data_IF_063715029204
#
_entry.id   IF_063715029204
#
_cell.length_a   1.000
_cell.length_b   1.000
_cell.length_c   1.000
_cell.angle_alpha   90.00
_cell.angle_beta   90.00
_cell.angle_gamma   90.00
#
_symmetry.space_group_name_H-M   'P 1'
#
loop_
_entity.id
_entity.type
_entity.pdbx_description
1 polymer ?
#
# COMPACT_ATOMS: atom_id res chain seq x y z
N UNK A 1 -15.87 -13.72 -12.41
CA UNK A 1 -14.96 -14.55 -11.46
C UNK A 1 -15.35 -15.62 -11.33
N UNK A 2 -14.20 -16.45 -11.48
CA UNK A 2 -14.79 -18.29 -11.43
C UNK A 2 -15.12 -18.84 -10.29
N UNK A 3 -15.39 -18.12 -9.13
CA UNK A 3 -15.93 -18.36 -7.68
C UNK A 3 -16.99 -18.70 -8.12
N UNK A 4 -17.48 -19.53 -7.09
CA UNK A 4 -19.18 -19.64 -6.58
C UNK A 4 -19.20 -19.33 -5.41
N UNK A 5 -19.94 -18.24 -4.98
CA UNK A 5 -20.09 -17.97 -3.33
C UNK A 5 -20.99 -19.03 -2.65
N UNK A 6 -20.66 -19.35 -1.44
CA UNK A 6 -21.29 -20.27 -0.74
C UNK A 6 -22.85 -19.40 -0.54
N UNK A 7 -24.17 -20.47 0.05
CA UNK A 7 -24.78 -19.21 0.48
C UNK A 7 -24.67 -17.90 1.56
N UNK A 8 -23.64 -18.20 2.40
CA UNK A 8 -23.45 -17.30 3.44
C UNK A 8 -22.61 -16.36 2.78
N UNK A 9 -21.45 -17.02 1.77
CA UNK A 9 -20.65 -16.11 1.37
C UNK A 9 -21.37 -14.96 0.62
N UNK A 10 -22.57 -15.49 -0.21
CA UNK A 10 -23.43 -14.32 -0.99
C UNK A 10 -24.29 -14.04 -0.21
N UNK A 11 -24.57 -13.99 0.84
CA UNK A 11 -25.33 -13.22 1.81
C UNK A 11 -24.32 -12.10 2.35
N UNK A 12 -23.00 -12.19 2.88
CA UNK A 12 -21.93 -11.58 3.01
C UNK A 12 -21.89 -10.57 2.00
N UNK A 13 -21.56 -11.00 1.33
CA UNK A 13 -21.62 -10.38 -0.04
C UNK A 13 -22.15 -9.06 -0.56
N UNK A 14 -23.81 -9.29 -0.65
CA UNK A 14 -25.25 -8.77 -0.46
C UNK A 14 -25.14 -7.84 0.66
N UNK A 15 -24.63 -8.00 1.81
CA UNK A 15 -24.30 -7.25 3.15
C UNK A 15 -23.15 -6.15 2.72
N UNK A 16 -22.29 -6.26 2.15
CA UNK A 16 -20.84 -5.51 2.27
C UNK A 16 -21.51 -4.16 1.08
N UNK A 17 -21.81 -5.17 -0.70
CA UNK A 17 -22.10 -4.17 -1.43
C UNK A 17 -23.69 -3.59 -1.01
N UNK A 18 -24.47 -3.71 -0.46
CA UNK A 18 -25.64 -2.60 -0.20
C UNK A 18 -24.93 -1.71 1.07
N UNK A 19 -24.00 -2.19 1.71
CA UNK A 19 -23.57 -1.11 2.71
C UNK A 19 -22.69 -0.21 2.15
N UNK A 20 -22.03 -0.38 1.20
CA UNK A 20 -21.21 0.54 0.53
C UNK A 20 -22.15 0.84 -0.34
N UNK A 21 -23.10 0.81 -1.38
CA UNK A 21 -23.46 1.71 -1.76
C UNK A 21 -24.56 2.84 -1.21
N UNK A 22 -25.18 2.50 0.11
CA UNK A 22 -25.68 3.17 0.58
C UNK A 22 -24.41 4.35 1.70
N UNK A 23 -23.24 4.06 1.96
CA UNK A 23 -22.42 4.71 2.90
C UNK A 23 -21.11 5.42 2.08
N UNK A 24 -20.56 5.43 0.81
CA UNK A 24 -19.14 5.90 0.15
C UNK A 24 -19.92 6.77 -0.64
N UNK A 25 -19.44 7.83 0.02
CA UNK A 25 -20.14 9.07 -0.72
C UNK A 25 -19.54 8.96 -2.78
N UNK A 26 -20.66 9.87 -3.21
CA UNK A 26 -20.51 9.87 -4.76
C UNK A 26 -18.88 10.93 -5.21
N UNK A 27 -18.53 11.63 -4.86
CA UNK A 27 -17.74 12.41 -4.69
C UNK A 27 -16.19 11.55 -4.48
N UNK A 28 -16.44 10.75 -3.92
CA UNK A 28 -15.10 9.74 -3.79
C UNK A 28 -14.99 8.05 -4.42
N UNK A 29 -15.95 7.98 -5.10
CA UNK A 29 -15.83 6.75 -6.27
C UNK A 29 -15.03 6.98 -7.60
N UNK A 30 -14.24 5.87 -7.58
CA UNK A 30 -13.19 5.76 -9.00
C UNK A 30 -12.54 6.99 -9.05
N UNK A 31 -12.01 7.65 -8.38
CA UNK A 31 -11.09 8.42 -8.34
C UNK A 31 -9.88 8.20 -8.72
N UNK A 32 -8.73 8.81 -9.38
CA UNK A 32 -7.49 8.39 -9.45
C UNK A 32 -6.59 8.63 -8.46
N UNK A 33 -6.64 9.62 -7.94
CA UNK A 33 -6.03 10.50 -7.35
C UNK A 33 -6.39 9.87 -5.56
N UNK A 34 -5.51 9.63 -4.78
CA UNK A 34 -5.81 9.40 -3.38
C UNK A 34 -6.65 11.09 -2.94
N UNK A 35 -7.63 11.15 -2.31
CA UNK A 35 -8.15 11.97 -1.85
C UNK A 35 -7.58 13.07 -0.16
N UNK A 36 -7.40 13.35 -0.40
CA UNK A 36 -6.53 14.36 0.84
C UNK A 36 -7.35 14.16 2.23
N UNK A 37 -6.37 13.91 3.22
CA UNK A 37 -7.42 13.69 4.43
C UNK A 37 -8.58 13.94 5.01
N UNK A 38 -8.75 14.92 4.28
CA UNK A 38 -10.19 15.88 4.89
C UNK A 38 -10.95 15.73 4.16
N UNK A 39 -10.94 14.94 2.70
CA UNK A 39 -11.83 14.17 2.46
C UNK A 39 -12.00 13.05 2.73
N UNK A 40 -11.10 11.92 2.80
CA UNK A 40 -11.28 10.90 3.10
C UNK A 40 -11.39 9.99 4.55
N UNK A 41 -11.01 10.71 5.28
CA UNK A 41 -11.01 10.65 6.82
C UNK A 41 -12.49 10.10 7.25
N UNK A 42 -13.80 10.91 6.86
CA UNK A 42 -14.59 10.60 7.34
C UNK A 42 -15.37 9.24 6.60
N UNK A 43 -15.12 9.31 5.56
CA UNK A 43 -15.21 7.75 4.67
C UNK A 43 -14.17 6.60 5.85
N UNK A 44 -13.38 6.73 6.27
CA UNK A 44 -12.46 5.80 7.13
C UNK A 44 -13.38 5.42 8.24
N UNK A 45 -13.53 6.59 9.06
CA UNK A 45 -14.60 6.68 10.41
C UNK A 45 -16.23 5.67 10.00
N UNK A 46 -16.78 5.59 8.75
CA UNK A 46 -17.40 5.48 8.52
C UNK A 46 -17.64 3.64 8.76
N UNK A 47 -16.12 3.20 8.29
CA UNK A 47 -15.82 1.89 8.03
C UNK A 47 -15.13 1.01 9.26
N UNK A 48 -14.85 2.07 9.76
CA UNK A 48 -14.06 1.93 11.39
C UNK A 48 -15.26 1.63 12.46
N UNK A 49 -16.53 2.51 12.05
CA UNK A 49 -17.27 2.17 13.12
C UNK A 49 -18.33 0.64 12.62
N UNK A 50 -18.43 0.30 11.62
CA UNK A 50 -18.66 -0.98 10.97
C UNK A 50 -17.68 -2.03 11.59
N UNK A 51 -16.46 -1.55 11.67
CA UNK A 51 -15.93 -2.42 12.06
C UNK A 51 -14.70 -3.61 10.73
N UNK A 52 -15.05 -2.31 9.75
CA UNK A 52 -14.46 -3.21 8.39
C UNK A 52 -13.50 -2.19 8.20
N UNK A 53 -12.39 -1.60 8.58
CA UNK A 53 -11.22 -1.02 8.14
C UNK A 53 -10.28 -1.69 8.48
N UNK A 54 -10.04 -3.07 8.98
CA UNK A 54 -8.99 -3.21 9.11
C UNK A 54 -9.55 -4.92 8.92
N UNK A 55 -10.00 -5.57 7.84
CA UNK A 55 -10.94 -7.35 7.38
C UNK A 55 -9.44 -8.41 8.08
N UNK A 56 -8.73 -8.02 7.66
CA UNK A 56 -7.17 -9.29 8.28
C UNK A 56 -6.98 -8.97 9.66
N UNK A 57 -7.38 -7.90 10.72
CA UNK A 57 -6.67 -8.07 12.02
C UNK A 57 -7.37 -8.93 12.64
N UNK A 58 -6.41 -9.30 13.78
CA UNK A 58 -7.28 -10.00 14.54
C UNK A 58 -8.75 -9.48 15.34
N UNK A 59 -9.73 -9.71 15.82
CA UNK A 59 -10.93 -9.48 17.08
C UNK A 59 -10.17 -8.38 18.03
N UNK A 60 -9.29 -9.43 18.80
CA UNK A 60 -8.63 -8.60 19.66
C UNK A 60 -7.78 -7.20 19.27
N UNK A 61 -7.24 -6.92 18.45
CA UNK A 61 -6.66 -5.68 18.17
C UNK A 61 -7.66 -4.97 17.21
N UNK A 62 -9.16 -5.21 17.21
CA UNK A 62 -10.02 -4.11 16.65
C UNK A 62 -10.54 -4.31 15.16
N UNK A 63 -9.62 -5.84 14.95
CA UNK A 63 -10.25 -6.04 13.60
C UNK A 63 -11.30 -6.81 13.49
N UNK A 64 -11.95 -7.34 12.14
CA UNK A 64 -12.74 -7.87 11.69
C UNK A 64 -12.62 -9.22 12.30
N UNK A 65 -11.09 -9.73 11.72
CA UNK A 65 -10.66 -11.24 12.02
C UNK A 65 -11.59 -11.67 10.64
N UNK A 66 -11.72 -11.44 9.58
CA UNK A 66 -12.38 -11.76 8.60
C UNK A 66 -11.57 -13.24 7.93
N UNK A 67 -12.79 -14.17 7.49
CA UNK A 67 -11.53 -15.16 6.58
C UNK A 67 -11.17 -14.81 5.92
N UNK A 68 -10.74 -15.67 4.46
CA UNK A 68 -9.94 -15.47 3.50
C UNK A 68 -10.74 -14.84 2.39
N UNK A 69 -12.01 -15.67 2.86
CA UNK A 69 -13.33 -15.57 1.41
C UNK A 69 -13.87 -14.11 1.43
N UNK A 70 -14.23 -13.48 3.27
CA UNK A 70 -14.92 -12.73 3.17
C UNK A 70 -13.87 -11.00 2.95
N UNK A 71 -12.78 -11.42 3.08
CA UNK A 71 -11.51 -10.70 2.30
C UNK A 71 -11.69 -10.37 1.20
N UNK A 72 -11.47 -11.67 0.11
CA UNK A 72 -11.73 -11.08 -1.05
C UNK A 72 -13.15 -10.38 -1.65
N UNK A 73 -14.07 -11.04 -1.05
CA UNK A 73 -15.38 -10.56 -1.05
C UNK A 73 -15.22 -9.05 -0.96
N UNK A 74 -14.70 -8.33 0.01
CA UNK A 74 -14.65 -6.64 0.90
C UNK A 74 -13.57 -5.97 -0.60
N UNK A 75 -12.27 -7.02 -1.15
CA UNK A 75 -11.63 -6.53 -1.91
C UNK A 75 -12.48 -6.39 -3.58
N UNK A 76 -13.35 -7.23 -3.78
CA UNK A 76 -14.24 -6.96 -4.93
C UNK A 76 -15.37 -5.84 -4.85
N UNK A 77 -15.96 -5.71 -4.06
CA UNK A 77 -17.20 -4.76 -3.77
C UNK A 77 -16.80 -3.72 -3.34
N UNK A 78 -15.24 -3.29 -2.41
CA UNK A 78 -14.88 -2.31 -2.76
C UNK A 78 -14.01 -1.71 -4.46
N UNK A 79 -13.57 -2.35 -4.88
CA UNK A 79 -13.28 -2.17 -6.59
C UNK A 79 -14.31 -2.01 -7.59
N UNK A 80 -15.58 -3.20 -6.96
CA UNK A 80 -16.74 -2.67 -8.11
C UNK A 80 -17.24 -1.30 -7.60
N UNK A 81 -17.52 -0.65 -6.50
CA UNK A 81 -17.87 0.75 -6.45
C UNK A 81 -16.72 1.85 -6.57
N UNK A 82 -15.61 1.31 -6.77
CA UNK A 82 -14.45 2.41 -7.07
C UNK A 82 -13.84 3.02 -5.57
N UNK A 83 -14.03 2.21 -4.25
CA UNK A 83 -13.65 2.94 -3.07
C UNK A 83 -12.23 3.48 -3.11
N UNK A 84 -12.06 4.13 -2.86
CA UNK A 84 -10.61 5.27 -2.36
C UNK A 84 -9.68 4.33 -1.29
N UNK A 85 -8.57 4.16 -1.96
CA UNK A 85 -7.94 3.43 -0.88
C UNK A 85 -7.64 4.45 0.28
N UNK A 86 -7.53 3.46 1.70
CA UNK A 86 -7.15 3.74 3.05
C UNK A 86 -6.06 4.26 3.17
N UNK A 87 -5.65 5.15 4.35
CA UNK A 87 -4.27 4.79 4.58
C UNK A 87 -3.77 3.82 5.12
N UNK A 88 -2.55 3.26 4.20
CA UNK A 88 -2.16 1.79 4.43
C UNK A 88 -0.95 1.45 5.02
N UNK A 89 -0.28 2.75 5.80
CA UNK A 89 0.87 2.26 6.37
C UNK A 89 0.68 2.27 8.10
N UNK A 90 -0.75 2.52 8.61
CA UNK A 90 -1.19 2.44 9.46
C UNK A 90 -1.96 0.71 9.97
N UNK A 91 -2.35 0.83 8.65
CA UNK A 91 -3.36 -0.47 8.53
C UNK A 91 -2.46 -1.78 8.48
N UNK A 92 -1.78 -1.91 7.08
CA UNK A 92 -0.95 -2.81 6.53
C UNK A 92 0.16 -3.06 7.07
N UNK A 93 1.02 -1.94 7.24
CA UNK A 93 2.42 -2.25 7.66
C UNK A 93 2.49 -1.86 9.26
N UNK A 94 2.51 -0.96 9.80
CA UNK A 94 3.12 -0.71 11.41
C UNK A 94 2.01 -1.72 12.32
N UNK A 95 0.63 -1.75 12.02
CA UNK A 95 -0.47 -2.29 12.82
C UNK A 95 -0.18 -3.98 12.94
N UNK A 96 0.31 -4.75 11.59
CA UNK A 96 0.82 -5.88 12.00
C UNK A 96 2.35 -6.26 12.43
N UNK A 97 3.14 -5.25 12.14
CA UNK A 97 4.10 -5.31 12.78
C UNK A 97 4.54 -4.81 14.45
N UNK A 98 3.07 -3.95 14.84
CA UNK A 98 3.45 -3.81 16.14
C UNK A 98 2.50 -4.98 16.66
N UNK A 99 1.74 -5.46 16.17
CA UNK A 99 0.86 -6.94 16.59
C UNK A 99 1.87 -7.96 16.55
N UNK A 100 2.91 -8.36 15.87
CA UNK A 100 4.04 -9.19 16.22
C UNK A 100 5.07 -9.29 17.05
N UNK A 101 6.04 -7.72 17.00
CA UNK A 101 6.98 -7.45 17.67
C UNK A 101 6.95 -6.33 18.29
N UNK A 102 5.46 -5.24 18.75
CA UNK A 102 5.76 -4.34 19.73
C UNK A 102 5.22 -4.96 21.42
N UNK A 103 5.88 -4.31 21.83
CA UNK A 103 5.27 -4.86 23.76
C UNK A 103 3.77 -4.24 23.67
N UNK A 104 3.41 -4.89 24.82
CA UNK A 104 2.07 -4.49 24.97
C UNK A 104 2.16 -3.34 25.38
N UNK A 105 2.67 -1.91 25.79
CA UNK A 105 2.01 -0.95 26.02
C UNK A 105 2.40 -0.28 24.68
N UNK A 106 3.12 -0.46 23.49
CA UNK A 106 3.02 0.23 22.13
C UNK A 106 2.06 -0.63 21.56
N UNK A 107 1.31 -1.51 21.47
CA UNK A 107 0.23 -1.98 21.18
C UNK A 107 -0.86 -1.29 22.01
N UNK A 108 -1.26 -1.06 23.03
CA UNK A 108 -1.95 -0.20 23.48
C UNK A 108 -2.09 1.37 23.15
N UNK A 109 -1.22 1.62 23.01
CA UNK A 109 -1.03 3.39 22.48
C UNK A 109 -1.63 3.41 20.94
N UNK A 110 -1.03 2.68 20.37
CA UNK A 110 -0.81 2.72 18.62
C UNK A 110 -2.28 1.98 18.14
N UNK A 111 -2.70 0.65 18.71
CA UNK A 111 -3.49 0.27 17.58
C UNK A 111 -4.65 0.55 17.68
N UNK A 112 -5.03 1.11 18.56
CA UNK A 112 -6.38 1.32 19.16
C UNK A 112 -6.78 2.54 17.87
N UNK A 113 -6.28 3.60 17.74
CA UNK A 113 -5.57 5.08 17.48
C UNK A 113 -5.86 4.37 15.49
N UNK A 114 -4.87 3.87 14.79
CA UNK A 114 -5.22 3.32 13.92
C UNK A 114 -6.39 2.98 13.58
N UNK A 115 -6.85 2.24 13.75
CA UNK A 115 -8.53 1.51 13.62
C UNK A 115 -9.21 2.42 13.81
N UNK A 116 -9.45 3.36 14.80
CA UNK A 116 -10.15 4.52 14.87
C UNK A 116 -10.23 5.91 13.77
N UNK A 117 -9.35 5.70 12.99
CA UNK A 117 -8.73 7.01 12.03
C UNK A 117 -8.34 7.88 12.65
N UNK A 118 -8.00 8.18 14.26
CA UNK A 118 -7.65 9.01 14.42
C UNK A 118 -5.82 9.52 14.21
N UNK A 119 -5.03 8.94 13.77
CA UNK A 119 -3.74 8.91 13.86
C UNK A 119 -3.12 8.29 12.32
N UNK A 120 -2.39 9.09 11.54
CA UNK A 120 -1.86 8.63 10.24
C UNK A 120 -0.67 8.01 10.82
N UNK A 121 -0.03 7.14 9.92
CA UNK A 121 1.63 6.71 9.42
C UNK A 121 2.19 7.09 8.49
N UNK A 122 3.51 7.31 8.65
CA UNK A 122 4.28 7.40 7.60
C UNK A 122 5.59 6.25 7.99
N UNK A 123 5.86 6.07 6.80
CA UNK A 123 7.20 4.63 6.19
C UNK A 123 8.52 5.68 6.14
N UNK A 124 9.21 5.50 7.17
CA UNK A 124 10.11 6.33 6.45
C UNK A 124 12.16 5.06 6.43
N UNK A 125 11.50 4.66 5.20
CA UNK A 125 12.76 3.70 4.74
C UNK A 125 14.04 4.06 3.89
N UNK A 126 13.28 4.71 2.81
CA UNK A 126 14.70 5.11 1.63
C UNK A 126 15.22 6.53 1.98
N UNK A 127 16.38 6.58 1.67
CA UNK A 127 16.89 8.02 1.65
C UNK A 127 17.50 8.21 0.31
N UNK A 128 18.30 9.43 -0.08
CA UNK A 128 18.50 9.76 -1.37
C UNK A 128 19.81 9.14 -1.97
N UNK A 129 20.11 8.70 -0.90
CA UNK A 129 21.47 7.00 -1.37
C UNK A 129 20.80 6.14 -0.89
N UNK A 130 19.83 5.64 -0.41
CA UNK A 130 19.34 4.59 0.07
C UNK A 130 18.30 4.21 -0.47
N UNK A 131 17.68 3.36 -1.88
CA UNK A 131 16.29 3.15 -1.87
C UNK A 131 16.48 1.61 -1.66
N UNK A 132 16.90 0.83 -3.50
CA UNK A 132 16.98 -0.59 -3.68
C UNK A 132 18.09 -0.79 -2.93
N UNK A 133 19.33 -0.35 -2.38
CA UNK A 133 19.87 -0.80 -1.61
C UNK A 133 19.66 -0.04 -0.11
N UNK A 134 18.24 -0.81 0.91
CA UNK A 134 18.22 -0.27 1.67
C UNK A 134 19.53 -0.47 2.88
N UNK A 135 19.83 -1.29 2.68
CA UNK A 135 20.70 -1.68 3.66
C UNK A 135 21.90 -1.04 4.24
N UNK A 136 22.26 0.41 2.84
CA UNK A 136 23.09 1.19 2.78
C UNK A 136 22.51 2.78 3.35
N UNK A 137 21.61 2.49 4.12
CA UNK A 137 20.98 3.99 4.85
C UNK A 137 22.00 4.74 6.13
N UNK A 138 21.82 5.80 5.92
CA UNK A 138 22.13 6.66 6.62
C UNK A 138 21.82 7.91 8.02
N UNK A 139 20.33 7.48 8.04
CA UNK A 139 20.06 7.97 9.07
C UNK A 139 20.02 7.43 9.94
N UNK A 140 21.35 8.30 11.27
CA UNK A 140 21.89 7.51 12.72
C UNK A 140 20.65 7.84 13.21
N UNK A 141 20.59 7.16 14.71
CA UNK A 141 20.26 6.97 15.68
C UNK A 141 20.92 6.70 16.81
N UNK A 142 21.47 7.37 18.03
CA UNK A 142 22.49 7.41 18.98
C UNK A 142 21.84 7.14 20.11
N UNK A 143 21.94 5.88 21.04
CA UNK A 143 21.33 6.02 22.14
C UNK A 143 21.80 6.31 23.19
N UNK A 144 21.12 7.36 24.23
CA UNK A 144 21.90 8.54 25.03
C UNK A 144 20.85 7.90 26.43
N UNK A 145 21.17 7.34 27.04
CA UNK A 145 20.49 7.43 28.12
C UNK A 145 19.40 6.29 27.83
N UNK A 146 18.02 7.09 28.02
CA UNK A 146 16.81 6.46 27.97
C UNK A 146 15.69 7.02 26.10
N UNK A 147 16.84 7.44 25.29
CA UNK A 147 16.84 8.19 24.24
C UNK A 147 17.35 7.97 23.31
N UNK A 148 16.97 8.44 22.02
CA UNK A 148 17.47 8.03 21.06
C UNK A 148 17.67 9.63 20.38
N UNK A 149 18.95 10.12 19.98
CA UNK A 149 19.05 10.48 18.97
C UNK A 149 19.20 10.88 17.66
N UNK A 150 18.46 11.42 16.79
CA UNK A 150 18.57 11.10 15.36
C UNK A 150 18.79 12.09 14.44
N UNK A 151 19.46 11.72 14.03
CA UNK A 151 20.20 13.06 12.32
C UNK A 151 20.22 12.09 10.89
N UNK A 152 19.23 12.71 10.03
CA UNK A 152 19.72 12.65 8.42
C UNK A 152 18.44 13.06 8.08
N UNK A 153 18.24 12.37 6.95
CA UNK A 153 17.20 12.41 5.78
C UNK A 153 16.42 11.24 5.71
N UNK A 154 15.29 11.28 5.15
CA UNK A 154 13.95 10.22 4.51
C UNK A 154 13.62 11.04 3.55
N UNK A 155 13.43 10.06 2.03
CA UNK A 155 12.76 10.35 0.95
C UNK A 155 11.66 9.65 0.61
N UNK A 156 10.41 10.10 -0.54
CA UNK A 156 9.70 9.27 -1.06
C UNK A 156 8.83 8.87 0.25
N UNK A 157 8.76 9.22 1.31
CA UNK A 157 7.90 9.03 2.29
C UNK A 157 6.32 9.73 2.13
N UNK A 158 5.53 8.62 1.70
CA UNK A 158 4.08 8.97 1.56
C UNK A 158 3.25 9.44 2.62
N UNK A 159 2.51 10.61 2.75
CA UNK A 159 1.96 11.31 3.57
C UNK A 159 2.26 11.61 4.75
N UNK A 160 3.60 12.03 4.77
CA UNK A 160 4.26 12.43 6.26
C UNK A 160 3.74 13.72 6.47
N UNK A 161 3.34 14.91 5.44
CA UNK A 161 3.10 16.19 5.93
C UNK A 161 1.42 16.04 6.29
N UNK A 162 0.73 14.87 6.27
CA UNK A 162 -0.37 14.51 6.80
C UNK A 162 -0.38 13.39 7.61
N UNK A 163 0.84 13.31 8.32
CA UNK A 163 0.90 12.00 9.27
C UNK A 163 1.24 12.45 10.72
N UNK A 164 0.88 11.53 11.54
CA UNK A 164 1.29 11.99 13.04
C UNK A 164 2.55 11.55 13.57
N UNK A 165 2.43 10.20 13.28
CA UNK A 165 3.89 9.14 13.57
C UNK A 165 4.24 8.49 12.17
N UNK A 166 5.77 8.04 12.60
CA UNK A 166 6.36 7.73 11.28
C UNK A 166 7.17 6.57 11.57
N UNK A 167 7.54 5.16 11.72
CA UNK A 167 7.94 4.01 11.78
C UNK A 167 9.24 4.34 10.55
N UNK A 168 10.47 4.23 11.26
CA UNK A 168 11.92 4.22 10.47
C UNK A 168 13.07 3.28 10.41
N UNK A 169 13.59 2.74 10.14
CA UNK A 169 14.45 2.51 9.88
C UNK A 169 15.82 3.35 9.97
N UNK A 170 16.73 3.15 10.89
CA UNK A 170 17.93 3.92 11.16
C UNK A 170 19.15 3.45 11.37
N UNK A 171 20.30 3.81 10.76
CA UNK A 171 21.74 3.22 11.66
C UNK A 171 22.24 3.48 12.92
N UNK A 172 22.11 2.63 14.24
CA UNK A 172 22.46 2.90 15.27
C UNK A 172 23.76 1.86 15.32
N UNK A 173 24.27 1.05 14.49
CA UNK A 173 25.84 0.98 14.44
C UNK A 173 26.16 1.05 13.11
N UNK A 174 26.96 2.20 12.95
CA UNK A 174 27.64 2.14 11.42
C UNK A 174 28.38 1.11 11.03
N UNK A 175 29.40 0.49 12.20
CA UNK A 175 30.34 -0.30 11.74
C UNK A 175 29.68 -2.14 11.74
N UNK A 176 28.93 -2.22 11.96
CA UNK A 176 28.00 -3.42 11.99
C UNK A 176 28.49 -4.25 10.47
N UNK A 177 28.63 -5.85 10.57
CA UNK A 177 29.14 -6.00 9.61
C UNK A 177 28.42 -7.49 9.67
N UNK A 178 27.47 -7.85 8.86
CA UNK A 178 27.23 -7.36 7.60
C UNK A 178 26.11 -6.02 8.11
N UNK A 179 26.21 -4.48 6.78
CA UNK A 179 25.31 -3.34 7.51
C UNK A 179 24.04 -3.74 8.21
N UNK A 180 23.32 -4.63 7.44
CA UNK A 180 22.18 -5.19 7.82
C UNK A 180 21.66 -4.85 9.26
N UNK A 181 22.87 -5.61 9.80
CA UNK A 181 23.31 -5.76 11.49
C UNK A 181 23.45 -4.70 12.58
N UNK A 182 23.53 -3.24 11.70
CA UNK A 182 23.03 -2.11 12.73
C UNK A 182 22.40 -1.65 12.05
N UNK A 183 21.06 -2.02 11.79
CA UNK A 183 20.29 -0.96 11.49
C UNK A 183 18.90 -1.50 12.73
N UNK A 184 18.08 -0.43 12.68
CA UNK A 184 17.35 -0.54 14.49
C UNK A 184 15.79 0.16 13.49
N UNK A 185 14.73 -0.17 14.17
CA UNK A 185 13.29 0.32 13.80
C UNK A 185 12.45 1.24 15.20
N UNK A 186 12.56 2.26 14.76
CA UNK A 186 12.09 2.84 15.61
C UNK A 186 10.78 3.84 15.10
N UNK A 187 9.80 3.91 16.71
CA UNK A 187 8.46 4.65 16.29
C UNK A 187 9.19 6.27 16.73
N UNK A 188 8.36 7.44 15.45
CA UNK A 188 8.96 8.68 15.22
C UNK A 188 7.67 9.72 15.96
N UNK A 189 7.02 10.19 16.66
CA UNK A 189 6.25 11.17 16.56
C UNK A 189 6.78 12.21 15.59
N UNK A 190 5.84 12.78 14.45
CA UNK A 190 6.24 14.04 13.60
C UNK A 190 6.30 15.15 14.25
N UNK A 191 5.64 15.05 14.97
CA UNK A 191 5.65 16.99 15.97
C UNK A 191 6.80 16.74 16.88
N UNK A 192 8.07 16.07 16.61
CA UNK A 192 8.69 16.42 17.53
C UNK A 192 9.37 17.60 17.04
N UNK A 193 10.70 18.48 18.02
CA UNK A 193 11.05 19.23 17.66
C UNK A 193 12.20 18.68 16.68
N UNK A 194 13.05 19.52 15.74
CA UNK A 194 14.30 19.16 15.25
C UNK A 194 13.44 18.32 13.72
N UNK A 195 12.09 18.18 13.12
CA UNK A 195 12.00 17.52 12.58
C UNK A 195 11.34 18.66 11.37
N UNK A 196 11.19 18.41 10.03
CA UNK A 196 10.56 19.11 8.90
C UNK A 196 10.47 18.43 8.01
N UNK A 197 10.04 18.60 7.50
CA UNK A 197 8.61 17.89 6.57
C UNK A 197 8.84 18.75 4.91
N UNK A 198 8.75 18.27 3.74
CA UNK A 198 8.98 18.77 2.49
C UNK A 198 8.00 18.04 1.84
N UNK A 199 6.61 18.43 1.30
CA UNK A 199 6.19 17.96 0.21
C UNK A 199 7.05 17.70 -1.48
N UNK A 200 6.76 16.46 -1.93
CA UNK A 200 7.61 16.29 -3.39
C UNK A 200 6.53 16.56 -3.93
N UNK A 201 6.30 17.49 -5.14
CA UNK A 201 5.22 17.73 -6.45
C UNK A 201 5.82 16.53 -7.48
N UNK A 202 4.96 15.21 -7.61
CA UNK A 202 4.74 14.23 -8.73
C UNK A 202 4.39 14.89 -9.97
N UNK A 203 4.82 14.41 -10.82
CA UNK A 203 4.44 14.51 -12.44
C UNK A 203 3.53 14.42 -12.71
N UNK A 204 2.38 13.71 -11.94
CA UNK A 204 0.77 13.62 -12.02
C UNK A 204 0.26 14.94 -11.04
N UNK A 205 1.19 15.67 -10.90
CA UNK A 205 0.84 17.04 -10.00
C UNK A 205 0.39 17.14 -8.90
N UNK A 206 0.32 15.50 -7.93
CA UNK A 206 0.23 15.41 -6.04
C UNK A 206 1.05 15.46 -5.73
N UNK A 207 1.53 15.61 -4.63
CA UNK A 207 2.43 16.10 -3.65
C UNK A 207 2.15 14.77 -2.33
N UNK A 208 1.70 13.42 -3.18
CA UNK A 208 1.58 12.02 -1.67
C UNK A 208 2.92 11.87 -1.29
N UNK A 209 3.98 12.30 -2.03
CA UNK A 209 5.50 12.17 -1.51
C UNK A 209 5.97 13.11 -0.52
N UNK A 210 6.83 13.09 0.50
CA UNK A 210 7.87 13.68 1.05
C UNK A 210 9.17 13.70 1.22
N UNK A 211 9.85 14.55 1.66
CA UNK A 211 11.15 14.12 2.17
C UNK A 211 11.17 14.89 3.57
N UNK A 212 11.65 13.96 4.62
CA UNK A 212 11.52 14.22 6.15
C UNK A 212 13.20 14.72 6.46
N UNK A 213 13.39 15.72 7.12
CA UNK A 213 14.64 16.10 7.90
C UNK A 213 14.87 15.50 9.11
N UNK A 214 15.79 14.91 10.01
CA UNK A 214 16.02 15.18 11.30
C UNK A 214 16.92 15.44 11.87
N UNK A 215 17.37 17.02 12.56
CA UNK A 215 18.16 17.43 12.90
C UNK A 215 18.06 17.34 14.89
N UNK A 216 18.61 16.35 15.42
CA UNK A 216 19.01 16.10 16.76
C UNK A 216 17.57 15.93 17.28
N UNK A 217 16.69 15.12 16.70
CA UNK A 217 15.44 14.46 17.17
C UNK A 217 15.70 13.53 18.13
N UNK A 218 15.05 13.90 19.24
CA UNK A 218 15.07 13.02 20.46
C UNK A 218 13.75 12.07 20.28
N UNK A 219 14.09 10.95 20.85
CA UNK A 219 12.90 9.40 20.49
C UNK A 219 13.01 8.68 21.87
N UNK A 220 12.38 8.66 22.68
CA UNK A 220 12.28 7.89 23.81
C UNK A 220 12.75 6.27 23.53
N UNK A 221 13.43 5.76 24.69
CA UNK A 221 14.14 4.47 23.99
C UNK A 221 13.07 3.65 24.32
N UNK A 222 11.92 3.67 24.53
CA UNK A 222 10.22 2.65 24.85
C UNK A 222 9.91 3.21 23.37
N UNK A 223 10.30 3.94 22.27
CA UNK A 223 9.61 3.69 21.00
C UNK A 223 10.85 2.48 19.66
N UNK A 224 11.32 1.74 20.56
CA UNK A 224 12.60 0.72 19.89
C UNK A 224 11.41 -0.56 19.61
N UNK A 225 10.91 -0.57 18.71
CA UNK A 225 10.13 -1.96 18.14
C UNK A 225 11.23 -2.99 18.08
N UNK A 226 10.98 -3.96 19.12
CA UNK A 226 11.61 -5.26 19.18
C UNK A 226 12.96 -5.60 19.85
N UNK A 227 14.29 -5.42 19.32
CA UNK A 227 15.86 -4.93 20.27
C UNK A 227 16.37 -4.05 19.28
N UNK A 228 17.39 -3.82 19.64
CA UNK A 228 18.60 -2.81 19.23
C UNK A 228 19.19 -3.50 18.02
N UNK A 229 19.15 -3.38 17.20
CA UNK A 229 20.02 -3.77 15.72
C UNK A 229 19.15 -4.68 15.19
N UNK A 230 17.98 -5.38 15.45
CA UNK A 230 16.54 -6.01 14.80
C UNK A 230 15.66 -5.36 13.40
N UNK A 231 16.17 -4.81 13.33
CA UNK A 231 15.35 -3.69 12.26
C UNK A 231 15.68 -4.53 11.20
N UNK A 232 16.15 -4.97 10.33
CA UNK A 232 16.51 -5.60 9.23
C UNK A 232 15.31 -6.75 9.38
N UNK A 233 15.64 -7.34 10.02
CA UNK A 233 14.57 -8.69 10.93
C UNK A 233 13.11 -8.10 10.49
N UNK A 234 12.79 -6.97 11.50
CA UNK A 234 11.81 -6.34 11.39
C UNK A 234 11.13 -6.10 10.03
N UNK A 235 12.12 -5.33 9.13
CA UNK A 235 11.55 -4.59 7.99
C UNK A 235 11.66 -5.48 6.73
N UNK A 236 12.15 -6.94 6.70
CA UNK A 236 12.10 -7.97 6.31
C UNK A 236 10.59 -8.29 6.23
N UNK A 237 9.57 -8.97 7.33
CA UNK A 237 8.50 -8.98 7.49
C UNK A 237 7.47 -8.28 7.32
N UNK A 238 7.88 -6.67 7.51
CA UNK A 238 7.14 -5.82 7.18
C UNK A 238 7.11 -6.17 5.17
N UNK A 239 7.84 -5.94 5.10
CA UNK A 239 8.10 -5.66 2.75
C UNK A 239 7.31 -7.38 2.56
N UNK A 240 7.62 -8.60 3.43
CA UNK A 240 6.94 -9.70 3.25
C UNK A 240 5.35 -9.16 2.67
N UNK A 241 4.58 -8.08 4.24
CA UNK A 241 3.31 -8.59 4.05
C UNK A 241 2.81 -6.66 3.16
N UNK A 242 4.04 -5.97 2.64
CA UNK A 242 3.79 -5.25 2.05
C UNK A 242 3.40 -5.60 0.84
N UNK A 243 4.84 -6.67 -0.19
CA UNK A 243 4.50 -7.11 -1.62
C UNK A 243 2.89 -7.78 -1.46
N UNK A 244 2.43 -8.18 -0.29
CA UNK A 244 0.86 -8.88 -0.87
C UNK A 244 -0.20 -7.75 -0.82
N UNK A 245 0.15 -6.43 -0.03
CA UNK A 245 -0.93 -5.11 -0.20
C UNK A 245 -0.93 -4.57 -1.27
N UNK A 246 0.67 -4.40 -2.22
CA UNK A 246 0.77 -3.68 -3.33
C UNK A 246 0.24 -4.72 -4.56
N UNK A 247 0.61 -5.76 -4.06
CA UNK A 247 -0.16 -6.56 -5.21
C UNK A 247 -1.37 -7.11 -5.31
N UNK A 248 -2.54 -6.20 -4.39
CA UNK A 248 -3.83 -6.21 -4.30
C UNK A 248 -4.78 -6.06 -5.69
N UNK A 249 -5.12 -7.16 -6.18
CA UNK A 249 -5.92 -6.84 -7.82
C UNK A 249 -7.00 -5.79 -7.57
N UNK A 250 -7.51 -5.33 -6.15
CA UNK A 250 -8.37 -4.56 -6.40
C UNK A 250 -7.66 -3.24 -7.77
N UNK A 251 -6.34 -2.81 -7.46
CA UNK A 251 -6.43 -1.75 -8.45
C UNK A 251 -6.53 -2.39 -10.07
N UNK A 252 -5.94 -3.14 -10.45
CA UNK A 252 -6.20 -3.98 -11.44
C UNK A 252 -7.51 -4.05 -11.89
N UNK A 253 -8.41 -4.26 -10.98
CA UNK A 253 -10.27 -4.64 -11.01
C UNK A 253 -10.56 -3.18 -11.08
N UNK A 254 -10.03 -2.12 -10.77
CA UNK A 254 -10.67 -1.15 -10.88
C UNK A 254 -10.29 -0.40 -11.71
N UNK A 255 -9.39 -0.43 -12.93
CA UNK A 255 -8.49 0.29 -13.85
C UNK A 255 -9.24 -0.65 -15.10
N UNK A 256 -9.37 -2.03 -15.15
CA UNK A 256 -10.49 -2.43 -15.76
C UNK A 256 -11.98 -1.83 -16.19
N UNK A 257 -12.50 -1.77 -14.70
CA UNK A 257 -13.55 -0.95 -14.99
C UNK A 257 -13.68 0.72 -15.77
N UNK A 258 -12.61 1.06 -14.75
CA UNK A 258 -12.14 2.34 -15.78
C UNK A 258 -12.31 2.34 -17.49
N UNK A 259 -11.69 1.09 -17.80
CA UNK A 259 -11.04 1.39 -19.51
C UNK A 259 -12.07 1.08 -20.26
N UNK A 260 -13.21 -0.36 -19.70
CA UNK A 260 -14.14 -0.52 -19.76
C UNK A 260 -15.59 0.99 -20.26
N UNK A 261 -15.52 1.19 -19.21
CA UNK A 261 -16.35 2.56 -19.07
C UNK A 261 -16.52 3.57 -19.78
N UNK A 262 -14.96 4.03 -20.23
CA UNK A 262 -14.62 4.77 -21.04
C UNK A 262 -14.11 4.36 -22.38
N UNK A 263 -14.20 2.85 -22.76
CA UNK A 263 -14.75 2.79 -24.04
C UNK A 263 -15.55 2.62 -24.38
N UNK A 264 -16.53 2.52 -23.76
CA UNK A 264 -18.12 2.67 -24.22
C UNK A 264 -18.43 3.66 -24.29
N UNK A 265 -18.19 4.89 -23.69
CA UNK A 265 -18.12 6.21 -23.62
C UNK A 265 -17.79 6.84 -24.85
N UNK A 266 -16.06 6.64 -25.34
CA UNK A 266 -15.44 6.88 -26.66
C UNK A 266 -16.22 6.24 -27.49
N UNK A 267 -16.37 5.12 -27.84
CA UNK A 267 -17.10 4.36 -28.92
C UNK A 267 -16.04 3.41 -29.32
N UNK A 268 -14.86 3.28 -28.98
CA UNK A 268 -13.54 2.27 -29.17
C UNK A 268 -14.06 0.43 -28.85
N UNK A 269 -15.52 0.51 -27.94
CA UNK A 269 -15.90 -0.45 -27.92
C UNK A 269 -16.15 -1.34 -28.71
N UNK A 270 -16.20 -0.73 -30.09
CA UNK A 270 -16.78 -1.17 -31.64
C UNK A 270 -15.47 -1.85 -32.73
N UNK A 271 -14.68 -1.43 -31.75
CA UNK A 271 -13.20 -1.66 -32.57
C UNK A 271 -13.01 -3.14 -32.40
N UNK A 272 -13.17 -4.49 -33.39
CA UNK A 272 -12.33 -5.46 -32.82
C UNK A 272 -11.06 -5.87 -32.62
N UNK A 273 -10.15 -5.11 -32.09
CA UNK A 273 -8.89 -5.04 -32.23
C UNK A 273 -8.25 -4.49 -30.89
N UNK A 274 -9.41 -3.22 -30.02
CA UNK A 274 -9.42 -3.14 -29.07
C UNK A 274 -10.05 -4.36 -27.96
N UNK A 275 -11.34 -4.91 -28.40
CA UNK A 275 -11.90 -6.08 -27.86
C UNK A 275 -10.93 -6.91 -27.66
N UNK A 276 -10.29 -7.49 -28.63
CA UNK A 276 -9.30 -8.64 -28.22
C UNK A 276 -8.46 -8.42 -27.00
N UNK A 277 -7.50 -7.12 -27.08
CA UNK A 277 -6.86 -6.44 -26.09
C UNK A 277 -7.10 -6.59 -24.72
N UNK A 278 -8.92 -5.81 -24.41
CA UNK A 278 -9.56 -5.73 -23.67
C UNK A 278 -9.93 -6.99 -22.41
N UNK A 279 -10.16 -7.98 -23.67
CA UNK A 279 -9.94 -9.26 -23.38
C UNK A 279 -8.71 -10.11 -22.71
N UNK A 280 -8.04 -10.22 -23.29
CA UNK A 280 -6.59 -10.42 -22.75
C UNK A 280 -6.34 -9.73 -21.40
N UNK A 281 -6.52 -8.92 -21.37
CA UNK A 281 -6.19 -7.87 -19.84
C UNK A 281 -7.30 -8.08 -18.50
N UNK A 282 -8.51 -8.73 -18.90
CA UNK A 282 -9.39 -8.99 -18.55
C UNK A 282 -8.94 -10.57 -17.74
N UNK A 283 -8.30 -10.99 -18.73
CA UNK A 283 -7.59 -12.95 -17.99
C UNK A 283 -6.74 -12.59 -17.32
N UNK A 284 -5.65 -11.59 -17.92
CA UNK A 284 -4.21 -11.15 -16.84
C UNK A 284 -5.09 -10.97 -15.51
N UNK A 285 -6.12 -9.97 -15.64
CA UNK A 285 -6.59 -9.68 -13.95
C UNK A 285 -7.19 -10.57 -13.23
N UNK A 286 -7.75 -11.09 -14.00
CA UNK A 286 -8.44 -12.63 -13.35
C UNK A 286 -7.12 -13.65 -12.75
N UNK A 287 -6.15 -13.74 -13.72
CA UNK A 287 -4.59 -14.51 -13.16
C UNK A 287 -4.17 -13.74 -12.04
N UNK A 288 -4.07 -12.44 -11.80
CA UNK A 288 -3.34 -11.64 -10.67
C UNK A 288 -4.29 -12.15 -9.56
N UNK A 289 -6.18 -11.95 -9.53
CA UNK A 289 -6.52 -12.26 -8.29
C UNK A 289 -7.07 -13.44 -7.91
N UNK A 290 -6.23 -14.72 -8.88
CA UNK A 290 -6.26 -16.37 -8.53
C UNK A 290 -5.08 -16.04 -8.00
N UNK A 291 -4.09 -15.54 -7.88
CA UNK A 291 -2.71 -15.73 -7.52
C UNK A 291 -3.13 -15.07 -6.20
N UNK A 292 -3.18 -13.67 -5.82
CA UNK A 292 -3.64 -13.21 -5.38
C UNK A 292 -4.13 -13.90 -3.64
N UNK A 293 -5.29 -14.55 -4.30
CA UNK A 293 -6.30 -15.28 -3.25
C UNK A 293 -5.53 -16.73 -2.94
N UNK A 294 -4.51 -17.45 -3.84
CA UNK A 294 -4.02 -18.37 -3.36
C UNK A 294 -2.41 -17.77 -2.65
N UNK A 295 -2.05 -16.51 -2.30
CA UNK A 295 -0.91 -16.12 -1.55
C UNK A 295 -1.43 -15.85 -0.13
N UNK A 296 -2.81 -15.21 -0.41
CA UNK A 296 -3.49 -14.69 1.22
C UNK A 296 -4.21 -15.77 1.61
N UNK A 297 -4.38 -17.64 1.09
CA UNK A 297 -4.70 -18.49 1.86
C UNK A 297 -3.73 -19.37 2.08
N UNK A 298 -2.28 -19.56 2.12
CA UNK A 298 -1.18 -19.82 2.08
C UNK A 298 -0.41 -18.59 3.33
N UNK A 299 -0.86 -17.38 3.80
CA UNK A 299 -0.91 -16.71 4.72
C UNK A 299 -1.47 -17.11 5.93
N UNK A 300 -2.93 -17.17 5.42
CA UNK A 300 -3.84 -17.66 6.75
C UNK A 300 -3.58 -19.00 7.44
N UNK A 301 -3.29 -19.89 6.54
CA UNK A 301 -2.17 -20.99 7.17
C UNK A 301 -0.93 -21.38 8.10
N UNK A 302 -0.57 -19.76 8.14
CA UNK A 302 0.97 -19.52 8.93
C UNK A 302 1.95 -20.27 7.76
N UNK A 303 1.83 -20.05 7.04
CA UNK A 303 2.79 -20.21 5.75
C UNK A 303 3.63 -18.68 5.03
N UNK A 304 4.98 -19.35 5.38
CA UNK A 304 5.48 -17.80 5.00
C UNK A 304 5.32 -17.54 3.73
N UNK A 305 4.95 -16.42 3.22
CA UNK A 305 5.19 -16.28 1.30
C UNK A 305 6.58 -15.83 1.51
N UNK A 306 7.35 -17.04 0.61
CA UNK A 306 8.57 -17.38 -0.32
C UNK A 306 8.67 -15.68 -0.81
N UNK A 307 9.83 -16.30 -1.35
CA UNK A 307 10.23 -15.30 -2.62
C UNK A 307 9.51 -15.07 -3.97
N UNK A 308 8.38 -16.13 -3.65
CA UNK A 308 6.65 -16.14 -4.72
C UNK A 308 6.36 -15.20 -4.91
N UNK A 309 6.51 -14.33 -3.63
CA UNK A 309 5.55 -13.28 -3.25
C UNK A 309 6.05 -12.02 -4.43
N UNK A 310 6.92 -12.29 -4.30
CA UNK A 310 7.91 -11.38 -5.49
C UNK A 310 7.50 -11.93 -7.28
N UNK A 311 6.96 -12.69 -7.47
CA UNK A 311 6.33 -12.74 -8.98
C UNK A 311 4.79 -12.16 -8.96
N UNK A 312 4.31 -12.28 -7.10
CA UNK A 312 3.08 -11.55 -7.42
C UNK A 312 3.30 -10.04 -7.96
N UNK A 313 4.25 -9.77 -7.02
CA UNK A 313 4.26 -7.97 -7.37
C UNK A 313 5.19 -7.96 -8.62
N UNK A 314 5.85 -8.17 -9.44
CA UNK A 314 6.46 -8.32 -10.68
C UNK A 314 5.01 -8.30 -11.96
N UNK A 315 4.13 -9.19 -11.61
CA UNK A 315 3.23 -9.26 -12.37
C UNK A 315 1.98 -8.25 -12.21
N UNK A 316 1.27 -7.91 -10.80
CA UNK A 316 0.52 -6.77 -10.52
C UNK A 316 0.99 -5.57 -10.71
N UNK A 317 2.03 -4.96 -10.83
CA UNK A 317 3.18 -3.55 -10.65
C UNK A 317 2.97 -3.46 -12.50
N UNK A 318 3.26 -4.75 -13.58
CA UNK A 318 3.65 -4.27 -14.61
C UNK A 318 1.98 -4.49 -15.50
N UNK A 319 1.65 -5.07 -15.25
CA UNK A 319 -0.14 -5.66 -15.75
C UNK A 319 -1.01 -4.14 -15.18
N UNK A 320 -0.55 -3.53 -14.02
CA UNK A 320 -1.61 -2.24 -13.98
C UNK A 320 -0.99 -0.91 -14.57
N UNK A 321 0.45 -1.02 -15.36
CA UNK A 321 0.79 -0.25 -16.05
C UNK A 321 0.51 -0.36 -17.19
N UNK A 322 0.16 -1.92 -17.84
CA UNK A 322 -0.30 -2.12 -19.22
C UNK A 322 -2.38 -1.80 -19.15
N UNK A 323 -2.48 -1.46 -18.19
CA UNK A 323 -4.12 -1.72 -18.00
C UNK A 323 -4.06 -0.17 -18.40
N UNK A 324 -3.53 0.77 -17.68
CA UNK A 324 -3.27 2.59 -18.08
C UNK A 324 -2.65 2.64 -19.02
N UNK A 325 -1.63 2.10 -19.78
CA UNK A 325 -1.79 2.20 -21.34
C UNK A 325 -2.96 2.22 -22.44
N UNK A 326 -3.89 0.79 -21.85
CA UNK A 326 -5.25 0.75 -22.42
C UNK A 326 -6.37 1.96 -22.06
N UNK A 327 -5.76 2.18 -21.11
CA UNK A 327 -6.84 3.33 -20.81
C UNK A 327 -6.51 4.70 -21.51
N UNK A 328 -5.40 4.75 -21.69
CA UNK A 328 -5.03 6.18 -22.51
C UNK A 328 -5.52 5.69 -24.06
N UNK A 329 -5.32 5.03 -24.96
CA UNK A 329 -6.04 4.31 -25.71
C UNK A 329 -7.43 4.18 -25.58
N UNK A 330 -8.05 4.24 -24.96
CA UNK A 330 -9.69 3.45 -24.84
C UNK A 330 -10.11 5.26 -24.77
N UNK A 331 -9.00 6.23 -23.97
CA UNK A 331 -9.55 7.99 -24.17
C UNK A 331 -9.65 8.53 -25.23
N UNK A 332 -8.72 7.74 -26.02
CA UNK A 332 -8.50 8.94 -27.24
C UNK A 332 -7.75 10.39 -26.78
N UNK A 333 -8.08 10.99 -28.10
CA UNK A 333 -7.31 12.47 -27.76
C UNK A 333 -7.57 13.57 -26.17
N UNK A 334 -9.27 12.65 -24.96
CA UNK A 334 -9.54 12.82 -23.64
C UNK A 334 -7.99 12.71 -23.06
N UNK A 335 -6.98 11.75 -23.32
CA UNK A 335 -6.26 11.43 -22.56
C UNK A 335 -4.56 12.92 -22.63
N UNK A 336 -5.21 13.23 -23.51
CA UNK A 336 -4.15 14.84 -23.79
C UNK A 336 -4.55 15.80 -22.26
N UNK A 337 -5.42 15.74 -21.96
CA UNK A 337 -5.99 16.36 -20.90
C UNK A 337 -5.99 16.39 -19.53
N UNK A 338 -5.87 17.37 -18.42
CA UNK A 338 -5.62 17.29 -17.00
C UNK A 338 -6.97 17.51 -16.64
N UNK A 339 -8.28 17.37 -17.36
CA UNK A 339 -9.59 17.46 -16.48
C UNK A 339 -10.23 15.87 -16.96
N UNK A 340 -10.41 15.62 -15.50
CA UNK A 340 -11.05 14.48 -15.14
C UNK A 340 -12.10 14.31 -16.18
N UNK A 341 -12.79 13.11 -16.50
CA UNK A 341 -13.84 12.48 -17.72
C UNK A 341 -15.16 11.91 -16.86
N UNK A 342 -16.01 12.76 -16.75
CA UNK A 342 -17.41 12.00 -16.00
C UNK A 342 -17.54 10.72 -16.81
N UNK A 343 -17.76 9.57 -16.08
CA UNK A 343 -18.06 7.92 -16.43
C UNK A 343 -19.18 7.84 -15.36
N UNK A 344 -19.92 6.27 -15.88
CA UNK A 344 -20.74 5.76 -15.00
C UNK A 344 -19.80 5.01 -13.94
N UNK A 345 -18.57 4.63 -14.18
CA UNK A 345 -17.69 4.37 -12.58
C UNK A 345 -17.14 5.79 -11.64
N UNK A 346 -17.81 7.06 -11.77
CA UNK A 346 -17.01 8.29 -11.49
C UNK A 346 -16.40 8.82 -12.38
N UNK A 347 -15.78 10.05 -11.80
CA UNK A 347 -14.74 11.09 -12.31
C UNK A 347 -13.36 10.23 -12.86
N UNK A 348 -12.84 10.08 -13.90
CA UNK A 348 -11.73 9.09 -14.23
C UNK A 348 -10.88 10.08 -15.25
N UNK A 349 -9.27 10.72 -14.27
CA UNK A 349 -8.55 11.51 -14.68
C UNK A 349 -7.56 10.36 -15.09
N UNK A 350 -7.29 10.40 -16.63
CA UNK A 350 -7.09 9.42 -17.25
C UNK A 350 -5.47 9.67 -17.47
N UNK A 351 -4.68 10.83 -17.37
CA UNK A 351 -3.49 11.26 -17.08
C UNK A 351 -2.96 11.66 -16.03
N UNK A 352 -3.43 11.67 -15.23
CA UNK A 352 -3.45 11.36 -13.57
C UNK A 352 -2.78 9.50 -13.49
N UNK A 353 -4.03 9.15 -14.10
CA UNK A 353 -3.68 7.65 -13.74
C UNK A 353 -2.38 6.55 -14.59
N UNK A 354 -2.24 7.70 -15.47
CA UNK A 354 -1.12 6.89 -16.47
C UNK A 354 0.02 7.28 -15.68
N UNK A 355 0.27 8.72 -15.40
CA UNK A 355 1.60 8.84 -15.11
C UNK A 355 1.75 8.22 -13.14
N UNK A 356 0.51 8.06 -12.40
CA UNK A 356 0.70 7.19 -11.29
C UNK A 356 1.18 5.82 -11.11
N UNK A 357 1.15 5.39 -12.43
CA UNK A 357 1.10 3.84 -12.85
C UNK A 357 2.67 3.82 -12.85
N UNK A 358 3.17 4.35 -13.37
CA UNK A 358 4.68 4.53 -13.79
C UNK A 358 5.39 3.75 -12.18
N UNK A 359 5.08 4.36 -11.11
CA UNK A 359 6.01 4.24 -9.76
C UNK A 359 5.61 3.05 -9.25
N UNK A 360 4.94 2.34 -9.97
CA UNK A 360 4.29 1.00 -9.33
C UNK A 360 5.06 0.03 -9.47
N UNK A 361 6.35 -0.16 -10.55
CA UNK A 361 7.38 -1.33 -10.75
C UNK A 361 8.73 -0.34 -10.14
N UNK A 362 8.40 0.86 -9.47
CA UNK A 362 9.86 1.01 -8.62
C UNK A 362 9.55 0.62 -7.11
N UNK A 363 8.34 1.53 -6.63
CA UNK A 363 8.15 1.31 -4.70
C UNK A 363 8.39 -0.20 -4.84
N UNK A 364 7.65 -0.60 -3.19
CA UNK A 364 7.81 -1.98 -3.01
C UNK A 364 9.19 -3.07 -3.30
N UNK A 365 10.42 -2.59 -3.41
CA UNK A 365 11.16 -3.36 -4.23
C UNK A 365 11.11 -3.23 -6.09
N UNK A 366 11.47 -2.23 -6.98
CA UNK A 366 11.87 -2.30 -7.95
C UNK A 366 11.32 -3.91 -8.58
N UNK A 367 10.96 -3.88 -9.98
CA UNK A 367 10.99 -4.85 -10.67
C UNK A 367 12.17 -5.56 -11.02
N UNK A 368 13.38 -5.26 -10.99
CA UNK A 368 14.68 -5.91 -11.21
C UNK A 368 15.00 -6.49 -9.89
N UNK A 369 14.89 -5.40 -8.69
CA UNK A 369 15.08 -6.33 -7.65
C UNK A 369 14.66 -7.70 -7.30
N UNK A 370 12.47 -7.63 -7.33
CA UNK A 370 11.90 -8.68 -7.47
C UNK A 370 12.16 -9.77 -8.57
N UNK A 371 13.15 -9.74 -9.47
CA UNK A 371 13.46 -10.29 -10.39
C UNK A 371 14.71 -11.29 -9.82
N UNK A 372 15.81 -10.59 -8.99
CA UNK A 372 17.01 -10.56 -8.55
C UNK A 372 16.76 -11.81 -7.62
N UNK A 373 15.81 -11.09 -6.68
CA UNK A 373 15.23 -12.33 -5.51
C UNK A 373 14.47 -13.83 -5.88
N UNK A 374 14.04 -14.08 -7.43
CA UNK A 374 13.20 -15.09 -7.54
C UNK A 374 14.17 -15.46 -8.26
N UNK A 375 15.49 -14.99 -9.01
CA UNK A 375 16.38 -15.81 -10.13
C UNK A 375 17.44 -16.38 -8.40
N UNK A 376 17.81 -15.82 -7.52
CA UNK A 376 19.13 -16.12 -6.30
C UNK A 376 17.85 -17.41 -5.53
N UNK A 377 16.98 -16.85 -4.75
CA UNK A 377 16.27 -18.06 -3.81
C UNK A 377 15.07 -18.75 -4.52
N UNK A 378 14.56 -18.56 -5.83
CA UNK A 378 13.75 -19.41 -6.39
C UNK A 378 14.66 -20.50 -7.17
N UNK A 379 15.42 -19.95 -8.07
CA UNK A 379 16.08 -20.32 -9.89
C UNK A 379 17.32 -21.13 -8.93
N UNK A 380 18.03 -20.64 -7.88
CA UNK A 380 19.21 -20.82 -7.25
C UNK A 380 20.34 -20.68 -8.34
N UNK A 381 20.34 -19.32 -9.49
CA UNK A 381 21.08 -19.06 -9.89
C UNK A 381 21.93 -18.24 -9.48
N UNK A 382 22.92 -17.69 -9.98
CA UNK A 382 24.46 -17.37 -9.73
C UNK A 382 24.11 -15.63 -9.54
N UNK A 383 24.61 -15.16 -8.38
CA UNK A 383 24.52 -13.55 -8.05
C UNK A 383 25.60 -12.35 -8.67
#
# INVERSE_FOLDING_TARGET
>A
MFRHDTPAEADFRMDVRTWLEANLPVALRGRTARPPPVELMPWYHKLSRKGWVAPHWPRQHGGMGATLNEQIIMTEELARIGAPQLPAQGLNHIGPILMAFGTDAQKAQHLPPIIAGTVIWAQGYSEPGAGSDLASLSTRATLEGNHFVVRGQKIWTTWAHHSDWMFALVRTDPQAQPRQAGITFLLLDLHSPGIRIRPIKTIAGDDEFSEVFFDDVIVPAENLVGKLHDGWRIANALLGHERLATSNPQFALMALERIKTMARASGIMADPTFQERLAAASIDVTALSALFSHAVELNNQGQSLGPESSMIKIFGSELLQALNDLLIEAAGGHALTDRPIATDFGEVDVAASFLQSRRVTIYGGSSEIQRNVLARRVLNLPG
#
